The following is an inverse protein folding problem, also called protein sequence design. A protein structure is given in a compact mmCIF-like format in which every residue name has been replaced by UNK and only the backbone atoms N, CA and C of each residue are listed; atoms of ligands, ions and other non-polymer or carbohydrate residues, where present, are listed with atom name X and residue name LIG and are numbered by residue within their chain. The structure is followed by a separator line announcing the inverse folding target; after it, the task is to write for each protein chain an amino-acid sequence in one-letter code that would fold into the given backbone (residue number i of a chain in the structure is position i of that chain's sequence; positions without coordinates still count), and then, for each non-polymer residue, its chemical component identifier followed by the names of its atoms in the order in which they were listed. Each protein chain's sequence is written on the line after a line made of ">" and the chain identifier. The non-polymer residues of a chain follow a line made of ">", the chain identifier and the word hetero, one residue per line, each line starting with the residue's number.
data_IF_478130953574
#
_entry.id   IF_478130953574
#
_cell.length_a   1.000
_cell.length_b   1.000
_cell.length_c   1.000
_cell.angle_alpha   90.00
_cell.angle_beta   90.00
_cell.angle_gamma   90.00
#
_symmetry.space_group_name_H-M   'P 1'
#
loop_
_entity.id
_entity.type
_entity.pdbx_description
1 polymer ?
#
# COMPACT_ATOMS: atom_id res chain seq x y z
N UNK A 1 59.96 62.40 -26.15
CA UNK A 1 58.82 62.36 -27.32
C UNK A 1 58.54 60.93 -27.03
N UNK A 2 57.43 60.27 -26.79
CA UNK A 2 56.14 60.18 -26.58
C UNK A 2 55.64 59.63 -25.56
N UNK A 3 54.90 60.26 -24.32
CA UNK A 3 53.27 60.48 -24.16
C UNK A 3 52.54 59.28 -24.29
N UNK A 4 51.43 59.47 -22.61
CA UNK A 4 50.64 58.39 -22.32
C UNK A 4 49.22 58.10 -23.20
N UNK A 5 48.68 56.82 -22.62
CA UNK A 5 47.02 56.23 -22.67
C UNK A 5 46.42 56.71 -23.77
N UNK A 6 45.03 56.00 -23.78
CA UNK A 6 44.24 55.92 -23.69
C UNK A 6 43.44 54.37 -24.27
N UNK A 7 42.36 53.65 -22.76
CA UNK A 7 41.52 52.69 -22.92
C UNK A 7 39.98 53.47 -23.36
N UNK A 8 39.26 52.28 -23.98
CA UNK A 8 37.93 52.08 -24.00
C UNK A 8 37.35 51.42 -25.14
N UNK A 9 36.94 50.18 -25.16
CA UNK A 9 35.30 49.75 -25.60
C UNK A 9 35.21 48.29 -24.85
N UNK A 10 33.64 48.02 -24.93
CA UNK A 10 32.70 47.32 -24.13
C UNK A 10 33.05 45.65 -23.97
N UNK A 11 32.50 45.04 -22.88
CA UNK A 11 32.52 43.76 -22.83
C UNK A 11 31.77 43.19 -23.61
N UNK A 12 31.43 42.28 -24.40
CA UNK A 12 30.21 41.25 -25.02
C UNK A 12 29.74 40.25 -23.84
N UNK A 13 28.24 40.63 -24.04
CA UNK A 13 28.10 39.05 -22.86
C UNK A 13 28.37 37.94 -23.01
N UNK A 14 28.50 37.00 -22.25
CA UNK A 14 28.82 35.39 -22.50
C UNK A 14 27.27 34.77 -22.65
N UNK A 15 27.36 34.23 -23.81
CA UNK A 15 25.98 33.15 -24.10
C UNK A 15 25.83 32.27 -22.91
N UNK A 16 24.64 32.26 -22.60
CA UNK A 16 24.15 31.24 -21.18
C UNK A 16 24.41 30.40 -21.69
N UNK A 17 25.21 28.89 -21.61
CA UNK A 17 25.50 27.62 -21.83
C UNK A 17 23.70 27.31 -21.13
N UNK A 18 22.86 26.86 -21.80
CA UNK A 18 21.76 25.50 -21.10
C UNK A 18 23.00 24.15 -20.84
N UNK A 19 22.77 23.79 -19.84
CA UNK A 19 23.25 23.01 -18.72
C UNK A 19 22.08 22.20 -19.32
N UNK A 20 22.10 21.47 -20.87
CA UNK A 20 21.40 20.51 -20.48
C UNK A 20 21.37 19.31 -20.01
N UNK A 21 20.80 19.35 -18.75
CA UNK A 21 20.54 18.28 -17.78
C UNK A 21 20.27 16.72 -18.56
N UNK A 22 21.53 15.66 -19.13
CA UNK A 22 21.21 14.38 -19.67
C UNK A 22 19.81 13.76 -18.36
N UNK A 23 18.66 14.05 -19.45
CA UNK A 23 17.27 13.43 -18.54
C UNK A 23 17.40 11.73 -18.89
N UNK A 24 18.42 10.76 -18.25
CA UNK A 24 18.73 9.59 -18.31
C UNK A 24 17.44 8.85 -16.40
N UNK A 25 16.35 9.23 -17.20
CA UNK A 25 15.31 8.52 -16.29
C UNK A 25 16.16 7.74 -15.18
N UNK A 26 17.10 7.15 -13.98
CA UNK A 26 17.12 6.66 -13.74
C UNK A 26 16.25 5.52 -13.08
N UNK A 27 16.06 4.45 -14.03
CA UNK A 27 14.89 3.08 -13.05
C UNK A 27 14.91 3.73 -11.55
N UNK A 28 13.31 3.30 -11.01
CA UNK A 28 13.46 3.33 -9.60
C UNK A 28 14.00 1.44 -9.44
N UNK A 29 14.99 1.40 -8.94
CA UNK A 29 14.92 -0.50 -8.56
C UNK A 29 14.52 -0.62 -6.90
N UNK A 30 13.60 -1.74 -6.76
CA UNK A 30 13.22 -1.87 -5.66
C UNK A 30 13.70 -3.27 -5.73
N UNK A 31 14.34 -3.34 -4.68
CA UNK A 31 14.80 -4.98 -3.76
C UNK A 31 14.67 -4.73 -2.30
N UNK A 32 14.62 -5.98 -1.80
CA UNK A 32 14.99 -6.51 -0.59
C UNK A 32 15.86 -7.61 -0.41
N UNK A 33 16.72 -7.63 0.03
CA UNK A 33 17.96 -8.66 -0.27
C UNK A 33 17.74 -9.37 1.10
N UNK A 34 17.93 -8.73 2.41
CA UNK A 34 17.69 -9.32 3.58
C UNK A 34 17.50 -8.34 4.82
N UNK A 35 16.82 -8.89 6.06
CA UNK A 35 16.45 -8.29 7.09
C UNK A 35 17.29 -7.42 7.81
N UNK A 36 18.68 -7.26 7.62
CA UNK A 36 19.62 -6.87 8.54
C UNK A 36 20.72 -5.79 7.42
N UNK A 37 20.16 -5.70 6.33
CA UNK A 37 20.96 -4.78 5.65
C UNK A 37 20.55 -3.20 5.82
N UNK A 38 21.35 -2.48 4.82
CA UNK A 38 21.13 -0.97 5.07
C UNK A 38 20.00 -0.83 4.21
N UNK A 39 18.50 -0.33 5.18
CA UNK A 39 17.67 0.20 4.40
C UNK A 39 17.71 1.32 3.68
N UNK A 40 17.46 1.63 2.48
CA UNK A 40 17.28 2.69 1.79
C UNK A 40 15.99 3.34 1.64
N UNK A 41 14.71 2.27 1.25
CA UNK A 41 13.67 2.92 1.01
C UNK A 41 12.57 1.96 2.01
N UNK A 42 11.67 2.57 2.26
CA UNK A 42 10.51 2.01 3.39
C UNK A 42 9.37 2.88 3.40
N UNK A 43 8.08 1.60 3.25
CA UNK A 43 6.74 1.83 3.17
C UNK A 43 5.94 1.91 4.49
N UNK A 44 5.73 3.04 5.17
CA UNK A 44 4.58 3.18 6.54
C UNK A 44 3.36 3.82 6.20
N UNK A 45 2.50 3.36 7.64
CA UNK A 45 1.26 4.29 7.25
C UNK A 45 1.05 5.04 8.66
N UNK A 46 1.01 6.48 8.66
CA UNK A 46 0.27 7.10 9.84
C UNK A 46 -0.72 7.29 10.34
N UNK A 47 -0.56 6.68 11.47
CA UNK A 47 -1.93 6.26 12.17
C UNK A 47 -2.47 8.09 11.56
N UNK A 48 -4.31 7.33 11.64
CA UNK A 48 -5.39 8.34 11.20
C UNK A 48 -6.47 7.85 11.09
N UNK A 49 -7.30 8.31 10.00
CA UNK A 49 -8.96 8.06 10.41
C UNK A 49 -9.49 6.86 10.80
N UNK A 50 -9.26 6.13 10.70
CA UNK A 50 -9.11 4.27 10.51
C UNK A 50 -9.01 4.23 12.43
N UNK A 51 -8.08 4.46 12.83
CA UNK A 51 -8.00 4.25 14.21
C UNK A 51 -8.39 5.12 15.15
N UNK A 52 -9.18 6.44 14.35
CA UNK A 52 -10.13 6.98 15.62
C UNK A 52 -11.58 6.65 14.97
N UNK A 53 -12.08 5.41 14.34
CA UNK A 53 -12.99 4.93 14.45
C UNK A 53 -13.43 3.52 15.16
N UNK A 54 -12.06 3.02 15.77
CA UNK A 54 -11.71 2.26 16.46
C UNK A 54 -13.39 2.01 18.25
N UNK A 55 -13.54 1.98 17.95
CA UNK A 55 -14.43 1.23 19.67
C UNK A 55 -14.39 0.45 19.96
N UNK A 56 -14.03 0.31 21.86
CA UNK A 56 -14.46 -1.42 22.33
C UNK A 56 -15.44 -2.23 21.88
N UNK A 57 -16.33 -1.81 20.99
CA UNK A 57 -17.44 -2.89 20.38
C UNK A 57 -16.61 -3.44 19.28
N UNK A 58 -15.86 -2.69 18.15
CA UNK A 58 -15.35 -3.23 17.00
C UNK A 58 -14.13 -3.50 16.67
N UNK A 59 -13.27 -3.66 17.95
CA UNK A 59 -12.23 -3.35 17.93
C UNK A 59 -11.45 -5.05 17.80
N UNK A 60 -12.31 -5.69 17.85
CA UNK A 60 -12.35 -6.89 17.75
C UNK A 60 -12.26 -7.58 16.33
N UNK A 61 -13.73 -7.20 16.28
CA UNK A 61 -13.89 -7.33 14.55
C UNK A 61 -13.15 -6.90 13.60
N UNK A 62 -12.41 -5.81 13.74
CA UNK A 62 -11.57 -4.97 13.05
C UNK A 62 -9.84 -5.58 12.90
N UNK A 63 -9.92 -6.34 13.88
CA UNK A 63 -8.20 -7.25 14.23
C UNK A 63 -7.84 -6.12 14.94
N UNK A 64 -8.09 -5.86 15.85
CA UNK A 64 -7.48 -4.55 16.65
C UNK A 64 -7.33 -4.92 18.11
N UNK A 65 -6.34 -4.12 19.03
CA UNK A 65 -6.70 -5.07 20.18
C UNK A 65 -7.26 -3.90 21.06
N UNK A 66 -6.85 -2.82 20.49
CA UNK A 66 -7.61 -1.82 21.65
C UNK A 66 -7.70 -0.42 21.21
N UNK A 67 -7.78 0.27 21.85
CA UNK A 67 -8.44 2.12 21.03
C UNK A 67 -6.88 2.63 21.93
N UNK A 68 -6.49 3.30 20.58
CA UNK A 68 -5.36 3.66 20.51
C UNK A 68 -6.10 5.47 20.65
N UNK A 69 -4.71 6.21 21.76
CA UNK A 69 -4.44 7.44 21.60
C UNK A 69 -4.27 7.97 20.22
N UNK A 70 -4.77 8.10 19.48
CA UNK A 70 -4.86 8.34 17.82
C UNK A 70 -3.43 9.65 17.51
N UNK A 71 -4.19 10.70 18.48
CA UNK A 71 -2.87 11.94 18.02
C UNK A 71 -1.55 11.67 18.64
N UNK A 72 -1.67 10.92 19.80
CA UNK A 72 -0.21 10.83 20.38
C UNK A 72 0.67 9.74 19.50
N UNK A 73 -0.56 8.82 19.38
CA UNK A 73 0.36 7.59 18.11
C UNK A 73 0.70 8.00 16.92
N UNK A 74 -0.04 9.12 16.25
CA UNK A 74 0.49 10.35 15.45
C UNK A 74 1.98 11.25 15.71
N UNK A 75 1.86 11.61 16.41
CA UNK A 75 3.22 12.55 17.17
C UNK A 75 4.66 10.85 16.69
N UNK A 76 4.14 9.92 17.50
CA UNK A 76 5.25 8.90 17.47
C UNK A 76 5.54 8.65 16.31
N UNK A 77 4.70 8.36 15.65
CA UNK A 77 5.26 8.01 14.31
C UNK A 77 5.81 9.08 13.69
N UNK A 78 5.38 10.07 13.59
CA UNK A 78 5.97 11.27 13.16
C UNK A 78 7.89 11.07 13.71
N UNK A 79 7.99 11.02 14.80
CA UNK A 79 9.13 10.95 15.47
C UNK A 79 9.93 9.73 14.46
N UNK A 80 9.24 8.72 14.33
CA UNK A 80 9.48 7.48 13.89
C UNK A 80 9.87 7.98 12.84
N UNK A 81 9.14 8.70 11.61
CA UNK A 81 9.48 8.53 10.61
C UNK A 81 10.85 9.85 10.49
N UNK A 82 10.70 10.93 11.08
CA UNK A 82 12.19 11.45 11.40
C UNK A 82 13.31 10.89 11.31
N UNK A 83 12.81 10.06 12.26
CA UNK A 83 14.43 9.10 12.74
C UNK A 83 14.87 8.63 11.71
N UNK A 84 13.92 7.76 10.63
CA UNK A 84 14.40 7.25 9.79
C UNK A 84 15.15 7.90 8.16
N UNK A 85 14.49 8.95 8.26
CA UNK A 85 15.24 10.39 7.30
C UNK A 85 16.18 11.04 7.72
N UNK A 86 16.40 11.07 9.02
CA UNK A 86 17.81 11.21 9.44
C UNK A 86 18.59 10.51 9.61
N UNK A 87 18.56 9.14 8.96
CA UNK A 87 19.90 8.27 8.41
C UNK A 87 19.70 7.77 7.10
N UNK A 88 18.78 9.06 6.12
CA UNK A 88 19.05 8.80 4.39
C UNK A 88 18.38 7.97 3.82
N UNK A 89 17.08 7.46 5.09
CA UNK A 89 15.90 6.39 4.51
C UNK A 89 14.75 7.06 3.64
N UNK A 90 14.23 6.87 2.36
CA UNK A 90 13.19 7.59 1.80
C UNK A 90 12.42 6.86 2.53
N UNK A 91 11.10 7.82 2.74
CA UNK A 91 9.88 6.76 3.24
C UNK A 91 9.07 7.44 2.47
N UNK A 92 8.41 6.40 2.24
CA UNK A 92 6.88 6.31 1.40
C UNK A 92 5.68 6.33 2.29
N UNK A 93 4.80 7.32 2.35
CA UNK A 93 3.93 7.41 3.07
C UNK A 93 2.21 6.75 2.18
N UNK A 94 1.57 5.36 2.71
CA UNK A 94 0.72 4.60 2.27
C UNK A 94 -0.32 5.41 1.64
N UNK A 95 -0.91 6.58 2.67
CA UNK A 95 -1.86 7.18 2.65
C UNK A 95 -1.80 8.01 1.10
N UNK A 96 -0.34 9.03 1.32
CA UNK A 96 0.17 9.57 0.09
C UNK A 96 0.55 8.90 -0.89
N UNK A 97 0.55 8.20 -1.19
CA UNK A 97 0.80 6.84 -2.00
C UNK A 97 -0.17 6.84 -3.27
N UNK A 98 -1.31 6.60 -1.66
CA UNK A 98 -2.73 6.21 -2.41
C UNK A 98 -3.38 7.39 -2.99
N UNK A 99 -3.31 8.42 -2.89
CA UNK A 99 -4.06 9.63 -3.20
C UNK A 99 -3.23 10.09 -4.19
N UNK A 100 -2.05 10.14 -4.45
CA UNK A 100 -0.97 10.37 -5.66
C UNK A 100 -2.02 9.16 -7.07
N UNK A 101 -1.39 7.93 -6.70
CA UNK A 101 -2.23 6.50 -7.27
C UNK A 101 -3.66 7.01 -8.43
N UNK A 102 -4.68 7.90 -7.34
CA UNK A 102 -5.75 7.75 -7.63
C UNK A 102 -6.28 9.46 -8.65
N UNK A 103 -5.17 10.02 -8.08
CA UNK A 103 -4.99 11.55 -9.28
C UNK A 103 -4.58 10.89 -10.22
N UNK A 104 -3.58 10.12 -10.33
CA UNK A 104 -2.77 9.67 -11.80
C UNK A 104 -3.18 8.98 -12.95
N UNK A 105 -4.46 7.88 -11.98
CA UNK A 105 -4.47 6.93 -12.99
C UNK A 105 -6.09 6.72 -12.92
N UNK A 106 -7.22 7.13 -13.69
CA UNK A 106 -8.49 6.81 -13.01
C UNK A 106 -8.72 5.59 -13.57
N UNK A 107 -8.27 4.77 -13.88
CA UNK A 107 -8.13 2.88 -14.43
C UNK A 107 -8.02 2.69 -12.48
N UNK A 108 -6.91 2.93 -12.24
CA UNK A 108 -6.64 2.38 -10.81
C UNK A 108 -7.88 2.52 -10.23
N UNK A 109 -8.53 4.07 -9.89
CA UNK A 109 -9.49 4.91 -9.07
C UNK A 109 -10.98 3.95 -9.58
N UNK A 110 -11.28 3.65 -10.32
CA UNK A 110 -12.37 2.82 -11.12
C UNK A 110 -11.87 1.19 -11.28
N UNK A 111 -11.05 0.56 -10.99
CA UNK A 111 -10.70 -0.76 -10.15
C UNK A 111 -11.05 -0.53 -8.72
N UNK A 112 -10.51 -0.27 -8.26
CA UNK A 112 -10.98 -0.11 -6.69
C UNK A 112 -12.01 0.15 -6.58
N UNK A 113 -12.75 1.62 -7.33
CA UNK A 113 -14.39 1.41 -6.20
C UNK A 113 -15.25 0.16 -7.21
N UNK A 114 -14.77 0.05 -8.55
CA UNK A 114 -16.11 -1.40 -9.02
C UNK A 114 -15.53 -2.70 -8.07
N UNK A 115 -14.56 -2.72 -7.35
CA UNK A 115 -14.16 -4.02 -6.58
C UNK A 115 -14.57 -4.02 -5.51
N UNK A 116 -14.50 -2.76 -4.66
CA UNK A 116 -15.17 -2.40 -3.73
C UNK A 116 -16.90 -1.99 -3.09
N UNK A 117 -17.35 -1.53 -4.32
CA UNK A 117 -19.19 -0.80 -4.54
C UNK A 117 -19.51 -1.79 -5.54
N UNK A 118 -20.42 -2.90 -5.22
CA UNK A 118 -20.84 -3.45 -6.38
C UNK A 118 -22.21 -4.05 -5.27
N UNK A 119 -23.39 -5.06 -6.36
CA UNK A 119 -24.97 -4.98 -5.52
C UNK A 119 -24.73 -6.05 -4.44
N UNK A 120 -23.54 -6.80 -4.32
CA UNK A 120 -23.36 -7.83 -3.28
C UNK A 120 -22.64 -6.99 -2.54
N UNK A 121 -21.99 -5.96 -2.33
CA UNK A 121 -21.18 -4.94 -1.07
C UNK A 121 -22.45 -4.70 -0.86
N UNK A 122 -22.80 -3.29 -1.21
CA UNK A 122 -23.45 -2.57 -0.64
C UNK A 122 -25.00 -2.39 -1.12
N UNK A 123 -25.76 -3.58 -1.97
CA UNK A 123 -27.11 -3.59 -1.84
C UNK A 123 -27.43 -2.78 -3.37
N UNK A 124 -28.44 -3.31 -4.24
CA UNK A 124 -28.33 -3.06 -5.63
C UNK A 124 -28.87 -1.95 -5.85
N UNK A 125 -29.89 -1.45 -4.89
CA UNK A 125 -30.27 -0.08 -5.05
C UNK A 125 -29.31 0.98 -4.15
N UNK A 126 -28.10 1.19 -4.13
CA UNK A 126 -26.68 1.63 -3.41
C UNK A 126 -25.94 1.57 -4.68
N UNK A 127 -25.74 0.74 -5.08
CA UNK A 127 -24.13 0.60 -5.91
C UNK A 127 -23.87 1.84 -6.89
N UNK A 128 -25.06 1.87 -7.79
CA UNK A 128 -24.57 2.64 -8.74
C UNK A 128 -24.48 4.16 -8.04
N UNK A 129 -25.40 4.77 -7.41
CA UNK A 129 -25.55 5.66 -6.86
C UNK A 129 -24.20 6.31 -5.81
N UNK A 130 -23.71 5.14 -5.08
CA UNK A 130 -22.68 4.99 -4.04
C UNK A 130 -21.46 5.35 -4.99
N UNK A 131 -21.10 4.55 -5.90
CA UNK A 131 -19.97 4.32 -7.27
C UNK A 131 -19.96 6.17 -7.68
N UNK A 132 -21.04 6.17 -8.05
CA UNK A 132 -20.38 7.53 -8.21
C UNK A 132 -20.32 9.17 -7.14
N UNK A 133 -21.02 8.83 -6.30
CA UNK A 133 -20.82 9.55 -5.31
C UNK A 133 -19.01 9.62 -5.03
N UNK A 134 -18.56 7.92 -4.82
CA UNK A 134 -17.27 8.14 -4.59
C UNK A 134 -16.53 8.39 -6.24
N UNK A 135 -16.61 8.39 -7.06
CA UNK A 135 -15.85 8.60 -7.93
C UNK A 135 -15.83 10.41 -8.36
N UNK A 136 -16.55 11.27 -7.72
CA UNK A 136 -16.62 12.57 -8.13
C UNK A 136 -15.65 13.20 -6.80
N UNK A 137 -15.65 12.28 -5.09
CA UNK A 137 -14.66 12.92 -4.75
C UNK A 137 -12.49 13.15 -4.83
N UNK A 138 -12.32 14.36 -4.47
CA UNK A 138 -11.00 14.61 -4.90
C UNK A 138 -10.19 13.23 -4.45
N UNK A 139 -9.02 13.09 -5.25
CA UNK A 139 -8.66 11.78 -4.58
C UNK A 139 -7.86 11.64 -3.37
N UNK A 140 -7.18 12.64 -2.68
CA UNK A 140 -6.97 12.42 -1.50
C UNK A 140 -7.81 12.43 -0.45
N UNK A 141 -9.38 13.09 -0.67
CA UNK A 141 -10.90 12.71 0.14
C UNK A 141 -10.87 11.29 0.00
N UNK A 142 -10.76 10.47 -1.13
CA UNK A 142 -11.01 9.42 -1.60
C UNK A 142 -9.56 8.26 -1.05
N UNK A 143 -9.05 8.48 -1.07
CA UNK A 143 -7.44 7.81 -0.20
C UNK A 143 -7.80 7.96 1.28
N UNK A 144 -8.21 9.09 2.01
CA UNK A 144 -8.40 8.90 3.60
C UNK A 144 -9.58 7.67 3.46
N UNK A 145 -10.55 8.04 2.87
CA UNK A 145 -11.95 6.96 2.98
C UNK A 145 -11.11 5.51 2.58
N UNK A 146 -10.71 5.07 2.27
CA UNK A 146 -10.31 4.08 1.12
C UNK A 146 -9.40 2.96 2.50
N UNK A 147 -8.55 3.85 3.28
CA UNK A 147 -8.16 3.58 3.97
C UNK A 147 -8.73 3.89 5.71
N UNK A 148 -9.68 4.92 6.05
CA UNK A 148 -9.73 5.28 7.01
C UNK A 148 -11.49 4.99 6.93
N UNK A 149 -12.36 4.51 6.26
CA UNK A 149 -13.51 3.90 6.48
C UNK A 149 -14.41 5.35 5.78
N UNK A 150 -16.01 5.22 5.41
CA UNK A 150 -16.59 6.01 5.19
C UNK A 150 -17.97 5.55 6.24
N UNK A 151 -18.62 6.57 6.83
CA UNK A 151 -19.75 6.21 7.40
C UNK A 151 -21.05 6.86 6.89
N UNK A 152 -22.09 6.56 7.04
CA UNK A 152 -23.18 7.08 6.49
C UNK A 152 -23.69 7.97 6.85
N UNK A 153 -23.50 8.84 7.73
CA UNK A 153 -23.86 10.04 8.07
C UNK A 153 -22.64 11.03 7.47
N UNK A 154 -21.52 10.80 6.73
CA UNK A 154 -20.55 11.24 6.13
C UNK A 154 -20.94 11.58 4.61
N UNK A 155 -22.28 11.16 4.26
CA UNK A 155 -22.67 10.98 3.14
C UNK A 155 -24.24 12.17 3.33
N UNK A 156 -24.18 12.93 3.42
CA UNK A 156 -25.14 13.53 3.68
C UNK A 156 -25.77 14.34 2.44
N UNK A 157 -25.41 14.18 1.07
CA UNK A 157 -25.99 14.44 -0.23
C UNK A 157 -26.05 13.80 -1.13
N UNK A 158 -26.14 11.85 -0.40
CA UNK A 158 -26.62 10.85 -0.80
C UNK A 158 -27.83 10.26 -0.67
N UNK A 159 -29.02 10.12 -1.45
CA UNK A 159 -30.46 9.50 -1.21
C UNK A 159 -30.41 7.93 -0.72
N UNK A 160 -30.29 7.55 0.32
CA UNK A 160 -30.03 6.55 0.30
C UNK A 160 -31.02 5.40 0.82
N UNK A 161 -32.49 6.51 0.75
CA UNK A 161 -34.04 6.17 0.80
C UNK A 161 -34.24 5.10 0.05
N UNK A 162 -33.68 4.66 -1.54
CA UNK A 162 -34.25 3.38 -2.40
C UNK A 162 -33.47 2.38 -1.96
N UNK A 163 -33.00 2.43 -1.31
CA UNK A 163 -31.63 1.41 -0.82
C UNK A 163 -32.00 0.31 0.63
N UNK A 164 -32.63 -0.91 0.53
CA UNK A 164 -32.75 -1.29 1.69
C UNK A 164 -31.20 -1.59 3.04
N UNK A 165 -30.49 -1.48 2.10
CA UNK A 165 -29.35 -1.72 3.16
C UNK A 165 -28.85 -0.05 3.47
N UNK A 166 -28.90 1.22 2.87
CA UNK A 166 -29.03 2.11 3.07
C UNK A 166 -29.94 2.54 3.79
N UNK A 167 -31.45 2.27 4.39
CA UNK A 167 -32.59 2.41 5.07
C UNK A 167 -31.80 1.54 6.45
N UNK A 168 -31.53 0.38 5.99
CA UNK A 168 -31.18 -0.46 7.71
C UNK A 168 -29.71 -0.23 8.30
N UNK A 169 -28.92 1.19 7.63
CA UNK A 169 -27.79 1.11 8.42
C UNK A 169 -28.08 2.34 9.34
N UNK A 170 -27.52 2.25 10.28
CA UNK A 170 -28.02 3.55 11.16
C UNK A 170 -26.10 5.03 10.88
N UNK A 171 -26.58 5.74 11.22
CA UNK A 171 -25.69 6.89 11.03
C UNK A 171 -24.10 6.63 10.93
N UNK A 172 -23.93 5.66 11.95
CA UNK A 172 -22.69 4.89 12.97
C UNK A 172 -21.97 4.01 12.18
N UNK A 173 -22.84 3.41 11.12
CA UNK A 173 -22.64 1.78 10.34
C UNK A 173 -21.64 2.92 8.57
N UNK A 174 -20.92 1.45 9.06
CA UNK A 174 -19.64 1.93 7.79
C UNK A 174 -19.93 1.11 6.46
N UNK A 175 -20.39 2.00 5.32
CA UNK A 175 -20.46 1.65 4.16
C UNK A 175 -18.94 1.27 3.32
N UNK A 176 -18.19 2.03 3.69
CA UNK A 176 -16.83 1.43 3.22
C UNK A 176 -16.24 1.15 5.01
N UNK A 177 -15.66 -0.17 5.27
CA UNK A 177 -14.80 -0.17 6.64
C UNK A 177 -13.72 0.48 6.54
N UNK A 178 -13.17 0.56 7.92
CA UNK A 178 -12.17 1.25 8.47
C UNK A 178 -11.03 0.24 8.16
N UNK A 179 -9.81 0.61 8.04
CA UNK A 179 -8.29 -0.74 7.50
C UNK A 179 -7.58 -0.23 8.74
N UNK A 180 -7.68 -0.39 10.12
CA UNK A 180 -7.09 0.14 10.98
C UNK A 180 -5.35 -1.07 11.27
N UNK A 181 -5.91 -1.97 10.38
CA UNK A 181 -4.27 -2.72 10.53
C UNK A 181 -3.17 -2.23 8.97
N UNK A 182 -3.96 -1.50 8.27
CA UNK A 182 -2.97 -0.57 7.25
C UNK A 182 -1.68 0.29 7.72
N UNK A 183 -1.52 0.22 9.48
CA UNK A 183 -1.17 0.90 10.20
C UNK A 183 0.57 0.01 9.78
N UNK A 184 0.01 -1.78 10.06
CA UNK A 184 1.27 -2.56 9.51
C UNK A 184 1.67 -3.03 8.34
N UNK A 185 2.11 -2.08 7.67
CA UNK A 185 2.62 -2.20 6.20
C UNK A 185 3.12 -3.29 5.72
N UNK A 186 3.66 -4.01 6.67
CA UNK A 186 4.45 -5.36 6.71
C UNK A 186 3.35 -6.48 6.58
N UNK A 187 2.11 -6.29 6.41
CA UNK A 187 1.46 -7.49 6.15
C UNK A 187 1.48 -8.23 4.73
N UNK A 188 0.30 -6.71 4.03
CA UNK A 188 -0.41 -6.85 3.24
C UNK A 188 0.29 -7.29 1.51
N UNK A 189 1.33 -6.80 1.78
CA UNK A 189 2.68 -6.77 0.97
C UNK A 189 4.06 -7.29 1.70
N UNK A 190 4.46 -8.21 0.85
CA UNK A 190 5.97 -8.36 0.99
C UNK A 190 7.23 -8.49 0.10
N UNK A 191 8.45 -7.47 -0.02
CA UNK A 191 8.93 -7.55 -0.86
C UNK A 191 10.41 -8.57 -0.68
N UNK A 192 10.67 -9.19 -1.44
CA UNK A 192 11.60 -10.37 -1.72
C UNK A 192 12.40 -10.74 -2.65
N UNK A 193 13.57 -9.92 -2.94
CA UNK A 193 14.59 -9.78 -3.70
C UNK A 193 14.23 -8.94 -4.42
N UNK A 194 14.10 -9.23 -5.91
CA UNK A 194 13.42 -8.90 -7.21
C UNK A 194 12.43 -8.30 -7.42
N UNK A 195 11.40 -8.83 -6.54
CA UNK A 195 9.67 -8.52 -6.20
C UNK A 195 9.47 -8.44 -5.20
N UNK A 196 7.94 -8.18 -5.58
CA UNK A 196 6.67 -7.97 -4.59
C UNK A 196 5.83 -9.06 -4.49
N UNK A 197 5.33 -9.64 -3.35
CA UNK A 197 3.92 -10.69 -3.17
C UNK A 197 3.22 -9.73 -2.71
N UNK A 198 1.88 -9.59 -3.12
CA UNK A 198 0.29 -8.91 -3.13
C UNK A 198 0.29 -10.12 -1.90
N UNK A 199 -0.44 -9.94 -0.84
CA UNK A 199 -0.24 -11.16 -0.25
C UNK A 199 -1.56 -11.25 0.01
N UNK A 200 -2.26 -12.32 -0.03
CA UNK A 200 -4.05 -13.42 0.05
C UNK A 200 -3.65 -13.68 1.55
N UNK A 201 -4.15 -12.47 2.19
CA UNK A 201 -4.72 -12.24 3.89
C UNK A 201 -5.67 -13.44 3.92
N UNK A 202 -5.52 -13.60 5.17
CA UNK A 202 -6.15 -15.06 6.16
C UNK A 202 -7.23 -14.13 6.33
N UNK A 203 -7.51 -12.54 6.71
CA UNK A 203 -8.90 -12.54 6.96
C UNK A 203 -9.55 -11.68 5.19
N UNK A 204 -10.60 -11.63 5.08
CA UNK A 204 -11.33 -11.15 4.03
C UNK A 204 -11.07 -9.81 4.12
N UNK A 205 -11.92 -8.72 5.03
CA UNK A 205 -11.47 -7.38 6.14
C UNK A 205 -9.88 -6.80 5.15
N UNK A 206 -8.94 -7.64 5.52
CA UNK A 206 -8.04 -7.08 5.22
C UNK A 206 -7.20 -7.01 3.86
N UNK A 207 -8.29 -8.20 2.82
CA UNK A 207 -7.86 -7.93 1.79
C UNK A 207 -7.43 -6.96 0.82
N UNK A 208 -9.16 -5.75 1.57
CA UNK A 208 -8.44 -4.44 1.50
C UNK A 208 -7.43 -3.56 1.39
N UNK A 209 -6.95 -4.05 2.15
CA UNK A 209 -5.17 -3.13 2.61
C UNK A 209 -4.70 -3.31 1.15
N UNK A 210 -4.64 -5.21 0.75
CA UNK A 210 -4.04 -5.58 -0.83
C UNK A 210 -4.20 -4.64 -1.47
N UNK A 211 -5.59 -4.49 -1.58
CA UNK A 211 -6.58 -3.90 -2.90
C UNK A 211 -5.74 -2.30 -3.09
N UNK A 212 -5.48 -1.66 -1.61
CA UNK A 212 -4.85 -0.24 -2.15
C UNK A 212 -3.41 -0.68 -2.72
N UNK A 213 -2.60 -0.94 -2.00
CA UNK A 213 -0.90 -1.08 -2.27
C UNK A 213 -1.18 -1.74 -3.31
N UNK A 214 -1.54 -2.52 -3.71
CA UNK A 214 -1.84 -3.78 -5.12
C UNK A 214 -1.90 -2.20 -6.11
N UNK A 215 -2.72 -0.83 -5.92
CA UNK A 215 -3.11 -0.51 -6.71
C UNK A 215 -1.87 0.45 -7.14
N UNK A 216 -1.36 0.91 -5.86
CA UNK A 216 0.28 1.62 -5.81
C UNK A 216 0.93 1.10 -6.62
N UNK A 217 1.00 -0.30 -6.53
CA UNK A 217 2.80 -0.47 -7.00
C UNK A 217 2.42 -0.76 -8.61
N UNK A 218 0.65 -0.74 -9.13
CA UNK A 218 0.64 -1.39 -10.82
C UNK A 218 0.35 0.10 -11.19
N UNK A 219 0.23 1.39 -10.89
CA UNK A 219 -0.49 2.45 -11.08
C UNK A 219 0.61 4.00 -10.46
N UNK A 220 1.55 3.66 -9.49
CA UNK A 220 1.60 4.96 -9.00
C UNK A 220 3.29 5.51 -9.54
N UNK A 221 3.10 6.58 -10.25
CA UNK A 221 4.43 6.80 -11.03
C UNK A 221 5.59 6.44 -10.63
N UNK A 222 5.81 6.23 -9.12
CA UNK A 222 7.11 5.71 -8.40
C UNK A 222 7.45 4.27 -8.80
N UNK A 223 6.37 3.17 -8.92
CA UNK A 223 6.50 1.92 -9.09
C UNK A 223 6.11 1.37 -10.39
N UNK A 224 5.21 2.42 -11.46
CA UNK A 224 4.61 1.75 -12.40
C UNK A 224 5.79 1.14 -13.50
N UNK A 225 6.79 2.05 -13.40
CA UNK A 225 8.06 1.70 -14.49
C UNK A 225 9.10 1.48 -13.57
N UNK A 226 9.35 0.84 -12.61
CA UNK A 226 10.21 0.52 -11.66
C UNK A 226 10.11 -1.00 -12.37
N UNK A 227 11.60 -1.62 -12.18
CA UNK A 227 11.93 -2.91 -12.42
C UNK A 227 12.18 -4.07 -10.96
N UNK A 228 10.80 -4.50 -11.29
CA UNK A 228 10.28 -5.59 -10.29
C UNK A 228 9.43 -6.10 -10.81
N UNK A 229 9.60 -7.77 -9.97
CA UNK A 229 8.11 -8.23 -10.58
C UNK A 229 7.36 -8.68 -9.36
N UNK A 230 5.90 -9.46 -9.61
CA UNK A 230 5.05 -10.16 -8.70
C UNK A 230 4.95 -11.16 -8.52
N UNK A 231 5.49 -11.85 -7.54
CA UNK A 231 5.63 -13.34 -7.17
C UNK A 231 3.57 -14.04 -6.85
N UNK A 232 2.82 -12.63 -6.16
CA UNK A 232 1.95 -13.13 -6.02
C UNK A 232 0.83 -11.70 -6.90
N UNK A 233 0.08 -11.48 -7.25
CA UNK A 233 -1.02 -13.28 -8.03
C UNK A 233 0.04 -13.23 -9.56
N UNK A 234 0.12 -14.79 -9.68
CA UNK A 234 0.63 -15.01 -10.87
C UNK A 234 0.37 -14.65 -12.11
N UNK A 235 0.77 -13.70 -13.03
CA UNK A 235 0.68 -13.32 -13.93
C UNK A 235 0.93 -12.04 -13.87
N UNK A 236 1.82 -11.38 -12.62
CA UNK A 236 2.24 -9.66 -12.99
C UNK A 236 1.56 -8.61 -12.54
N UNK A 237 1.98 -7.62 -13.29
CA UNK A 237 1.16 -6.47 -13.08
C UNK A 237 -0.32 -6.46 -13.94
N UNK A 238 -0.60 -7.40 -14.74
CA UNK A 238 -1.60 -7.64 -15.46
C UNK A 238 -2.85 -8.62 -14.74
N UNK A 239 -2.05 -9.49 -13.78
CA UNK A 239 -2.91 -10.54 -13.35
C UNK A 239 -3.83 -8.92 -11.94
N UNK A 240 -5.40 -9.74 -12.35
CA UNK A 240 -6.28 -9.58 -11.20
C UNK A 240 -5.87 -9.88 -10.44
N UNK A 241 -6.28 -9.34 -8.85
CA UNK A 241 -5.95 -9.30 -7.60
C UNK A 241 -7.82 -9.78 -7.33
N UNK A 242 -7.83 -10.63 -6.98
CA UNK A 242 -9.20 -11.60 -7.04
C UNK A 242 -9.44 -11.56 -5.83
N UNK A 243 -10.21 -10.39 -5.07
CA UNK A 243 -10.80 -10.81 -3.76
C UNK A 243 -11.73 -11.87 -2.89
N UNK A 244 -12.17 -12.77 -4.74
CA UNK A 244 -13.52 -13.33 -4.30
C UNK A 244 -12.97 -14.89 -4.54
N UNK A 245 -11.71 -15.10 -4.41
CA UNK A 245 -11.02 -16.63 -4.78
C UNK A 245 -9.74 -17.04 -4.69
N UNK A 246 -9.06 -16.94 -2.98
CA UNK A 246 -8.14 -17.42 -2.51
C UNK A 246 -7.96 -18.66 -2.28
N UNK A 247 -9.27 -19.59 -2.26
CA UNK A 247 -9.03 -21.29 -1.89
C UNK A 247 -8.81 -21.00 -0.42
N UNK A 248 -8.05 -21.64 -0.01
CA UNK A 248 -7.23 -22.27 1.40
C UNK A 248 -6.12 -21.68 0.94
N UNK A 249 -5.42 -20.83 0.79
CA UNK A 249 -4.28 -20.17 0.41
C UNK A 249 -3.88 -18.73 0.88
N UNK A 250 -3.44 -18.25 2.14
CA UNK A 250 -3.01 -17.01 2.89
C UNK A 250 -1.67 -17.04 3.26
N UNK A 251 -1.60 -15.96 2.94
CA UNK A 251 0.32 -15.32 3.53
C UNK A 251 -0.16 -13.76 3.70
N UNK A 252 0.59 -13.48 5.06
CA UNK A 252 0.98 -12.68 5.68
C UNK A 252 2.44 -12.58 5.60
N UNK A 253 2.87 -10.75 5.05
CA UNK A 253 3.98 -10.38 5.10
C UNK A 253 4.73 -10.60 6.17
N UNK A 254 4.40 -10.77 7.58
CA UNK A 254 5.18 -11.18 9.06
C UNK A 254 5.71 -12.02 9.22
N UNK A 255 5.06 -13.58 8.36
CA UNK A 255 5.65 -14.80 7.99
C UNK A 255 6.91 -14.88 7.47
N UNK A 256 6.97 -13.82 6.30
CA UNK A 256 7.79 -13.64 5.25
C UNK A 256 9.57 -12.94 5.34
N UNK A 257 10.48 -13.89 5.54
CA UNK A 257 11.72 -13.16 5.84
C UNK A 257 12.91 -13.27 4.40
N UNK A 258 13.42 -12.43 4.04
CA UNK A 258 14.46 -12.64 2.69
C UNK A 258 15.19 -12.70 3.73
N UNK A 259 16.31 -13.74 4.32
CA UNK A 259 17.33 -13.77 4.71
C UNK A 259 18.97 -13.85 4.24
N UNK A 260 18.56 -13.50 2.63
CA UNK A 260 20.08 -13.32 1.74
C UNK A 260 20.91 -14.85 1.41
N UNK A 261 21.77 -14.30 0.59
CA UNK A 261 21.94 -15.32 0.32
C UNK A 261 21.55 -16.27 -0.93
N UNK A 262 20.09 -16.28 -1.61
CA UNK A 262 19.38 -16.48 -2.60
C UNK A 262 18.14 -17.20 -0.97
N UNK A 263 18.51 -17.30 0.15
CA UNK A 263 17.46 -18.13 0.99
C UNK A 263 16.14 -17.22 1.75
N UNK A 264 15.12 -18.07 1.63
CA UNK A 264 13.81 -17.05 2.68
C UNK A 264 13.57 -18.15 3.10
N UNK A 265 12.76 -17.49 4.30
CA UNK A 265 12.38 -18.24 5.72
C UNK A 265 11.21 -17.72 5.72
N UNK A 266 9.72 -19.03 5.55
CA UNK A 266 8.67 -18.57 5.79
C UNK A 266 7.93 -19.10 6.58
N UNK A 267 6.93 -18.53 7.68
CA UNK A 267 6.41 -19.24 9.04
C UNK A 267 5.41 -19.94 8.28
N UNK A 268 5.05 -20.89 8.70
CA UNK A 268 3.33 -21.67 8.19
C UNK A 268 3.40 -21.08 9.34
N UNK A 269 1.92 -20.32 9.57
CA UNK A 269 1.39 -19.75 10.95
C UNK A 269 -0.53 -20.64 10.64
N UNK A 270 -0.78 -19.35 11.70
CA UNK A 270 -2.11 -18.94 11.57
C UNK A 270 -3.05 -18.26 10.66
N UNK A 271 -1.57 -17.38 10.05
CA UNK A 271 -2.22 -16.54 8.80
C UNK A 271 -1.06 -16.98 7.51
N UNK A 272 -0.53 -17.94 7.61
CA UNK A 272 0.36 -18.26 6.01
C UNK A 272 0.18 -19.55 6.25
N UNK A 273 -0.47 -20.12 4.87
CA UNK A 273 -0.72 -21.45 4.78
C UNK A 273 0.44 -22.03 4.22
N UNK A 274 0.31 -23.61 3.91
CA UNK A 274 1.02 -24.10 3.20
C UNK A 274 1.08 -24.21 1.98
N UNK A 275 -0.07 -24.37 1.57
CA UNK A 275 0.01 -24.16 0.04
C UNK A 275 0.82 -22.90 -0.68
N UNK A 276 0.41 -21.72 0.42
CA UNK A 276 0.98 -20.54 -0.47
C UNK A 276 2.32 -20.17 0.11
N UNK A 277 2.95 -20.74 0.87
CA UNK A 277 4.34 -21.35 0.71
C UNK A 277 4.65 -21.62 -0.53
N UNK A 278 3.98 -23.23 -0.93
CA UNK A 278 4.61 -23.79 -1.93
C UNK A 278 4.44 -22.89 -3.54
N UNK A 279 3.35 -22.03 -3.72
CA UNK A 279 2.96 -21.09 -4.21
C UNK A 279 4.49 -20.00 -4.86
N UNK A 280 4.79 -19.63 -3.45
CA UNK A 280 5.47 -18.53 -3.53
C UNK A 280 6.97 -18.91 -3.36
N UNK A 281 7.15 -19.92 -3.37
CA UNK A 281 8.59 -21.00 -3.41
C UNK A 281 8.61 -21.26 -5.17
N UNK A 282 7.66 -21.75 -5.85
CA UNK A 282 7.51 -21.88 -7.19
C UNK A 282 7.88 -20.57 -7.91
N UNK A 283 7.25 -19.50 -7.51
CA UNK A 283 7.82 -18.67 -8.35
C UNK A 283 8.83 -17.89 -8.18
N UNK A 284 9.46 -17.98 -7.04
CA UNK A 284 10.92 -17.31 -6.50
C UNK A 284 12.05 -18.21 -7.13
N UNK A 285 12.10 -19.51 -7.14
CA UNK A 285 12.54 -20.70 -8.07
C UNK A 285 12.35 -20.12 -9.67
N UNK A 286 10.91 -20.09 -10.05
CA UNK A 286 10.92 -20.55 -11.52
C UNK A 286 12.25 -19.49 -12.18
N UNK A 287 11.98 -18.32 -11.44
CA UNK A 287 12.81 -17.03 -12.07
C UNK A 287 14.27 -16.41 -11.53
N UNK A 288 14.97 -17.94 -10.74
CA UNK A 288 16.31 -18.11 -10.00
C UNK A 288 16.48 -16.93 -8.67
N UNK A 289 15.22 -16.27 -8.10
CA UNK A 289 15.17 -15.22 -7.05
C UNK A 289 15.74 -15.44 -6.02
N UNK A 290 15.74 -16.35 -5.55
CA UNK A 290 15.82 -17.95 -4.20
C UNK A 290 16.30 -19.52 -4.92
N UNK A 291 17.33 -19.66 -4.54
CA UNK A 291 17.54 -21.04 -4.32
C UNK A 291 16.93 -22.00 -3.09
N UNK A 292 16.49 -21.69 -1.79
CA UNK A 292 15.98 -21.90 -0.96
C UNK A 292 14.95 -21.04 -0.43
N UNK A 293 13.94 -21.67 0.19
CA UNK A 293 12.80 -21.63 0.64
C UNK A 293 12.46 -22.94 2.24
N UNK A 294 13.01 -22.10 3.55
CA UNK A 294 12.71 -22.75 4.84
C UNK A 294 11.63 -22.61 5.26
N UNK A 295 10.62 -23.36 5.42
CA UNK A 295 9.05 -23.62 5.58
C UNK A 295 9.06 -23.42 7.32
N UNK A 296 9.45 -22.75 8.44
CA UNK A 296 8.91 -23.05 9.63
C UNK A 296 7.90 -23.13 10.32
N UNK A 297 7.50 -24.52 10.76
CA UNK A 297 6.30 -24.75 11.42
C UNK A 297 5.96 -24.26 12.62
N UNK A 298 5.25 -23.25 13.05
CA UNK A 298 4.92 -22.49 14.42
C UNK A 298 3.66 -23.30 14.61
N UNK A 299 3.41 -22.87 16.05
CA UNK A 299 2.68 -23.66 17.22
C UNK A 299 0.95 -22.34 16.52
N UNK A 300 0.05 -23.00 16.49
CA UNK A 300 -1.18 -22.39 16.70
C UNK A 300 -1.39 -21.76 17.72
N UNK A 301 -0.75 -21.13 17.93
CA UNK A 301 -1.03 -20.20 19.56
C UNK A 301 -1.49 -18.89 18.30
N UNK A 302 -2.75 -18.21 19.56
CA UNK A 302 -2.67 -16.66 19.35
C UNK A 302 -1.62 -15.86 19.52
N UNK A 303 -1.05 -16.25 20.63
CA UNK A 303 0.38 -15.89 20.98
C UNK A 303 1.49 -15.45 19.94
N UNK A 304 1.53 -16.30 19.16
CA UNK A 304 2.36 -16.08 17.66
C UNK A 304 1.62 -15.93 16.61
N UNK A 305 1.22 -14.64 16.14
CA UNK A 305 0.79 -15.02 15.09
C UNK A 305 1.25 -15.15 13.25
N UNK A 306 2.82 -14.18 13.47
CA UNK A 306 3.54 -14.48 12.61
C UNK A 306 5.15 -15.01 13.02
N UNK A 307 5.67 -15.61 12.23
CA UNK A 307 7.43 -15.62 12.51
C UNK A 307 8.37 -14.81 12.98
#
# INVERSE_FOLDING_TARGET
>A
MRRLRRHGDPPGQPAAELHRRDGGATLNTFRVDSEVGRLRKVLVHRPGLSLQRLTPSNASELLFDDVLWVRKAGEQHDEFVALLRSRDVEVFLLEELLAETLEHSEKAKRHILETIVHELTVGAGLAEDLLAYLAEMPPAILARHLLGGLAKSEMPDLDLSRSLTGQMYFDRDFVLPPLPNSLFTRDSSCWIYDGVSLNPMYSKVRQLEVLNVGAIYRHHPAFADADFRFWYPPGGRESRFDLDDFGHASLEGGDVMPIGNGAVLIGCSERTTPQMVEQLALALFAEGSAERVIACQMTKDRAHMHL
#
